data_IF_753749668117
#
_entry.id   IF_753749668117
#
_cell.length_a   1.000
_cell.length_b   1.000
_cell.length_c   1.000
_cell.angle_alpha   90.00
_cell.angle_beta   90.00
_cell.angle_gamma   90.00
#
_symmetry.space_group_name_H-M   'P 1'
#
loop_
_entity.id
_entity.type
_entity.pdbx_description
1 polymer ?
#
# COMPACT_ATOMS: atom_id res chain seq x y z
N UNK A 1 -7.78 12.02 -3.15
CA UNK A 1 -7.05 10.65 -4.22
C UNK A 1 -7.61 9.26 -4.11
N UNK A 2 -8.51 8.65 -3.18
CA UNK A 2 -9.48 7.19 -3.25
C UNK A 2 -10.49 7.57 -4.09
N UNK A 3 -11.52 8.54 -3.91
CA UNK A 3 -12.51 8.39 -4.40
C UNK A 3 -12.25 8.80 -5.85
N UNK A 4 -11.22 10.07 -6.00
CA UNK A 4 -11.03 10.38 -7.56
C UNK A 4 -10.68 8.90 -8.77
N UNK A 5 -9.72 8.04 -7.89
CA UNK A 5 -8.94 6.95 -8.44
C UNK A 5 -10.69 6.12 -8.90
N UNK A 6 -11.58 6.02 -8.01
CA UNK A 6 -12.99 5.35 -8.03
C UNK A 6 -14.03 5.56 -9.39
N UNK A 7 -14.12 6.98 -9.06
CA UNK A 7 -14.92 7.21 -10.14
C UNK A 7 -14.36 7.52 -11.27
N UNK A 8 -12.88 6.91 -11.80
CA UNK A 8 -12.76 6.85 -12.76
C UNK A 8 -12.67 5.13 -12.95
N UNK A 9 -12.96 4.31 -12.09
CA UNK A 9 -11.91 2.92 -12.57
C UNK A 9 -11.25 2.74 -12.46
N UNK A 10 -10.19 3.36 -11.57
CA UNK A 10 -8.76 3.28 -11.74
C UNK A 10 -7.93 3.05 -10.28
N UNK A 11 -9.18 2.02 -9.64
CA UNK A 11 -8.79 1.82 -8.33
C UNK A 11 -8.74 0.61 -8.05
N UNK A 12 -9.28 -0.49 -9.33
CA UNK A 12 -9.20 -1.64 -9.08
C UNK A 12 -7.30 -2.72 -9.75
N UNK A 13 -7.22 -3.20 -8.96
CA UNK A 13 -6.08 -3.76 -9.42
C UNK A 13 -6.06 -5.09 -10.48
N UNK A 14 -7.50 -5.68 -10.50
CA UNK A 14 -8.01 -6.60 -11.90
C UNK A 14 -8.32 -5.91 -13.11
N UNK A 15 -8.38 -4.95 -13.08
CA UNK A 15 -8.40 -3.72 -14.03
C UNK A 15 -6.72 -3.21 -14.88
N UNK A 16 -6.28 -3.10 -13.93
CA UNK A 16 -4.54 -2.49 -14.42
C UNK A 16 -4.64 -1.42 -13.09
N UNK A 17 -5.63 -0.77 -12.51
CA UNK A 17 -5.61 0.37 -11.45
C UNK A 17 -5.02 0.20 -10.56
N UNK A 18 -5.17 1.28 -9.45
CA UNK A 18 -4.18 1.26 -8.31
C UNK A 18 -5.08 0.91 -6.98
N UNK A 19 -4.14 -0.30 -6.40
CA UNK A 19 -4.69 -0.67 -5.01
C UNK A 19 -4.84 -0.01 -4.07
N UNK A 20 -5.93 -0.03 -3.00
CA UNK A 20 -6.11 0.95 -1.99
C UNK A 20 -5.02 0.82 -1.13
N UNK A 21 -4.27 -0.11 -0.83
CA UNK A 21 -2.63 0.03 -0.16
C UNK A 21 -1.44 0.76 -1.44
N UNK A 22 -1.38 0.57 -2.40
CA UNK A 22 -0.68 1.43 -3.13
C UNK A 22 -0.75 2.90 -3.47
N UNK A 23 -1.90 3.43 -3.30
CA UNK A 23 -2.56 4.48 -2.81
C UNK A 23 -2.17 5.08 -1.74
N UNK A 24 -2.29 4.61 -0.87
CA UNK A 24 -2.01 4.87 0.78
C UNK A 24 -0.43 5.10 0.83
N UNK A 25 0.31 3.66 0.23
CA UNK A 25 2.27 4.15 0.23
C UNK A 25 2.43 5.41 -0.75
N UNK A 26 1.43 5.74 -2.01
CA UNK A 26 2.02 6.59 -2.51
C UNK A 26 1.94 8.43 -1.42
N UNK A 27 0.61 8.36 -0.74
CA UNK A 27 0.20 9.79 -0.15
C UNK A 27 1.73 9.45 1.24
N UNK A 28 1.95 8.57 1.63
CA UNK A 28 2.42 8.58 2.47
C UNK A 28 4.04 8.59 2.15
N UNK A 29 4.39 8.30 1.10
CA UNK A 29 5.87 8.69 0.48
C UNK A 29 6.33 10.00 0.15
N UNK A 30 4.92 10.95 -0.22
CA UNK A 30 4.96 12.36 -0.64
C UNK A 30 5.08 12.74 0.26
N UNK A 31 4.19 12.66 1.82
CA UNK A 31 4.62 13.04 2.80
C UNK A 31 5.79 13.05 3.56
N UNK A 32 6.46 12.25 3.59
CA UNK A 32 7.53 11.61 3.94
C UNK A 32 8.62 12.79 3.84
N UNK A 33 8.44 13.01 2.25
CA UNK A 33 9.63 13.62 1.78
C UNK A 33 9.73 14.93 1.67
N UNK A 34 7.91 15.90 2.14
CA UNK A 34 7.52 17.36 2.32
C UNK A 34 8.69 17.79 2.95
N UNK A 35 8.91 19.37 2.96
CA UNK A 35 9.99 20.16 3.77
C UNK A 35 9.34 20.30 5.21
N UNK A 36 10.37 19.51 6.40
CA UNK A 36 9.98 19.43 7.50
C UNK A 36 10.35 20.89 8.35
N UNK A 37 9.31 22.36 7.78
CA UNK A 37 9.65 23.07 7.95
C UNK A 37 8.32 24.29 8.71
N UNK A 38 8.78 25.36 8.85
CA UNK A 38 7.71 26.30 9.62
C UNK A 38 6.70 26.59 8.83
N UNK A 39 6.43 26.14 7.47
CA UNK A 39 5.35 26.43 6.97
C UNK A 39 4.05 25.42 7.26
N UNK A 40 2.90 26.14 7.90
CA UNK A 40 1.59 24.77 7.74
C UNK A 40 1.06 24.77 6.53
N UNK A 41 1.70 22.92 6.05
CA UNK A 41 0.83 22.31 5.07
C UNK A 41 0.14 22.48 5.20
N UNK A 42 -1.28 22.69 4.51
CA UNK A 42 -2.79 22.75 3.96
C UNK A 42 -2.94 21.47 3.46
N UNK A 43 -4.29 20.65 3.74
CA UNK A 43 -4.55 19.30 2.76
C UNK A 43 -4.66 19.78 1.13
N UNK A 44 -4.97 21.30 1.07
CA UNK A 44 -5.45 21.55 -0.14
C UNK A 44 -3.63 21.34 -1.17
N UNK A 45 -2.80 22.34 -0.50
CA UNK A 45 -1.48 22.05 -0.94
C UNK A 45 -1.01 20.79 -1.17
N UNK A 46 -0.79 20.03 -0.21
CA UNK A 46 -0.24 18.56 -0.57
C UNK A 46 -1.51 18.32 -1.52
N UNK A 47 -2.43 17.86 -1.76
CA UNK A 47 -3.33 17.50 -2.65
C UNK A 47 -2.49 18.23 -4.01
N UNK A 48 -2.89 19.27 -4.42
CA UNK A 48 -2.10 19.67 -5.71
C UNK A 48 -0.44 19.15 -5.59
N UNK A 49 0.56 19.05 -4.44
CA UNK A 49 1.72 18.89 -4.93
C UNK A 49 1.60 17.23 -5.27
N UNK A 50 0.64 16.37 -4.55
CA UNK A 50 0.71 14.69 -5.03
C UNK A 50 -0.11 14.54 -6.26
N UNK A 51 -0.86 14.90 -7.27
CA UNK A 51 -0.98 14.90 -8.27
C UNK A 51 0.60 16.00 -9.32
N UNK A 52 0.70 17.05 -8.82
CA UNK A 52 1.77 17.63 -9.56
C UNK A 52 3.17 16.47 -9.14
N UNK A 53 3.76 16.18 -7.92
CA UNK A 53 4.90 15.23 -7.98
C UNK A 53 4.96 14.04 -8.52
N UNK A 54 3.90 13.33 -8.69
CA UNK A 54 3.90 12.16 -9.03
C UNK A 54 3.68 12.12 -10.33
N UNK A 55 3.32 12.84 -11.29
CA UNK A 55 3.09 13.02 -12.69
C UNK A 55 4.54 13.71 -13.45
N UNK A 56 4.80 14.72 -12.82
CA UNK A 56 5.99 15.65 -13.42
C UNK A 56 7.12 15.56 -13.05
N UNK A 57 7.50 14.98 -11.70
CA UNK A 57 8.40 14.95 -10.74
C UNK A 57 9.24 13.38 -10.81
N UNK A 58 7.74 12.60 -10.19
CA UNK A 58 8.45 11.21 -9.96
C UNK A 58 8.70 10.70 -11.35
N UNK A 59 10.02 9.63 -11.22
CA UNK A 59 10.01 9.22 -12.50
C UNK A 59 9.81 7.64 -12.78
N UNK A 60 8.32 7.68 -12.41
CA UNK A 60 8.48 6.11 -11.75
C UNK A 60 8.68 4.78 -12.77
N UNK A 61 9.78 5.16 -13.71
CA UNK A 61 10.22 4.21 -15.04
C UNK A 61 11.63 4.14 -14.39
N UNK A 62 12.39 4.61 -13.60
CA UNK A 62 13.46 4.48 -13.21
C UNK A 62 13.51 4.70 -11.58
N UNK A 63 12.86 5.12 -11.06
CA UNK A 63 12.85 5.35 -9.33
C UNK A 63 11.54 4.44 -8.69
N UNK A 64 11.98 3.43 -7.85
CA UNK A 64 11.15 2.54 -7.05
C UNK A 64 10.89 3.50 -5.44
N UNK A 65 9.48 3.18 -4.95
CA UNK A 65 9.54 3.68 -3.75
C UNK A 65 9.78 2.76 -2.05
N UNK A 66 10.84 3.19 -1.32
CA UNK A 66 10.79 2.44 -0.27
C UNK A 66 9.81 3.15 0.85
N UNK A 67 9.58 3.04 1.93
CA UNK A 67 8.90 3.34 3.22
C UNK A 67 9.76 3.23 4.18
N UNK A 68 10.35 2.34 4.27
CA UNK A 68 11.21 1.86 5.65
C UNK A 68 12.22 1.68 5.08
N UNK A 69 13.16 2.45 5.29
CA UNK A 69 13.67 3.93 5.37
C UNK A 69 12.69 4.61 3.96
N UNK A 70 11.94 5.66 4.33
CA UNK A 70 11.33 6.79 4.07
C UNK A 70 12.50 6.77 2.51
N UNK A 71 12.45 6.42 1.09
CA UNK A 71 13.45 6.90 -0.14
C UNK A 71 13.29 6.32 -1.34
N UNK A 72 13.92 6.49 -2.38
CA UNK A 72 13.54 6.44 -3.47
C UNK A 72 15.06 5.38 -3.75
N UNK A 73 14.81 4.60 -4.70
CA UNK A 73 16.34 3.81 -5.35
C UNK A 73 16.22 3.32 -6.61
N UNK A 74 17.22 3.17 -7.20
CA UNK A 74 17.31 2.90 -8.61
C UNK A 74 16.76 1.28 -9.47
N UNK A 75 15.73 1.73 -10.10
CA UNK A 75 15.07 0.24 -10.88
C UNK A 75 15.98 -0.78 -11.22
N UNK A 76 17.27 -0.57 -11.98
CA UNK A 76 18.17 -1.10 -12.48
C UNK A 76 18.73 -2.40 -12.07
N UNK A 77 18.11 -2.27 -10.45
CA UNK A 77 18.49 -3.92 -9.88
C UNK A 77 16.52 -4.41 -9.26
N UNK A 78 15.90 -3.28 -9.38
CA UNK A 78 14.45 -4.00 -9.28
C UNK A 78 13.28 -3.59 -9.57
N UNK A 79 11.65 -3.79 -9.67
CA UNK A 79 11.16 -3.79 -10.07
C UNK A 79 10.67 -3.47 -11.67
N UNK A 80 9.89 -2.99 -12.35
CA UNK A 80 9.75 -3.44 -14.13
C UNK A 80 9.53 -1.96 -14.41
N UNK A 81 10.45 -1.42 -15.37
CA UNK A 81 10.28 0.19 -15.58
C UNK A 81 9.12 0.76 -16.36
N UNK A 82 8.51 -0.22 -16.83
CA UNK A 82 7.15 -0.11 -17.55
C UNK A 82 6.20 0.32 -16.28
N UNK A 83 6.31 -0.16 -15.03
CA UNK A 83 5.09 -0.12 -13.96
C UNK A 83 5.13 0.65 -12.73
N UNK A 84 4.75 1.24 -12.02
CA UNK A 84 4.83 1.72 -10.85
C UNK A 84 5.82 0.55 -10.04
N UNK A 85 7.10 0.89 -9.23
CA UNK A 85 7.31 0.03 -7.97
C UNK A 85 7.33 0.55 -7.06
N UNK A 86 6.74 -0.12 -5.89
CA UNK A 86 6.56 0.46 -4.27
C UNK A 86 6.81 -0.88 -3.70
N UNK A 87 7.98 -0.95 -3.14
CA UNK A 87 8.52 -1.86 -1.82
C UNK A 87 7.52 -1.94 -0.83
N UNK A 88 6.79 -3.43 -0.49
CA UNK A 88 6.19 -3.71 0.72
C UNK A 88 6.96 -3.62 1.95
N UNK A 89 6.47 -2.74 2.57
CA UNK A 89 7.09 -2.62 3.76
C UNK A 89 7.39 -3.58 4.94
N UNK A 90 6.66 -4.73 5.11
CA UNK A 90 6.32 -6.10 5.68
C UNK A 90 7.33 -6.70 4.65
N UNK A 91 7.57 -6.48 3.51
CA UNK A 91 7.92 -7.99 2.78
C UNK A 91 8.83 -7.02 1.46
N UNK A 92 10.20 -7.02 1.88
CA UNK A 92 11.24 -6.15 0.93
C UNK A 92 11.06 -7.08 -0.21
N UNK A 93 11.09 -8.40 -0.88
CA UNK A 93 11.07 -9.02 -2.04
C UNK A 93 9.39 -8.71 -3.14
N UNK A 94 8.51 -8.10 -2.05
CA UNK A 94 7.26 -8.19 -3.08
C UNK A 94 7.22 -6.58 -3.40
N UNK A 95 6.65 -6.20 -4.16
CA UNK A 95 6.12 -5.19 -4.93
C UNK A 95 4.63 -5.15 -5.19
N UNK A 96 4.21 -4.52 -4.18
CA UNK A 96 2.97 -4.24 -3.54
C UNK A 96 2.24 -3.63 -5.00
N UNK A 97 2.67 -2.86 -5.90
CA UNK A 97 2.06 -1.97 -7.01
C UNK A 97 2.07 -2.80 -8.30
N UNK A 98 2.65 -4.09 -8.57
CA UNK A 98 2.87 -5.14 -9.68
C UNK A 98 1.96 -5.19 -10.54
N UNK A 99 0.86 -5.13 -9.75
CA UNK A 99 -0.80 -5.47 -10.17
C UNK A 99 -0.84 -3.89 -11.23
N UNK A 100 -0.96 -2.73 -10.57
CA UNK A 100 -1.03 -1.93 -11.80
C UNK A 100 -0.47 -1.22 -12.87
N UNK A 101 -0.83 -2.36 -14.11
CA UNK A 101 -0.67 -2.40 -15.45
C UNK A 101 -1.16 -1.17 -15.60
N UNK A 102 -1.49 -0.43 -15.63
CA UNK A 102 -2.29 1.02 -16.42
C UNK A 102 -1.83 2.49 -15.59
N UNK A 103 -0.31 2.60 -15.35
CA UNK A 103 -0.13 3.75 -14.53
C UNK A 103 -0.10 4.83 -15.50
N UNK A 104 0.18 4.77 -16.78
CA UNK A 104 0.30 5.69 -17.26
C UNK A 104 -0.90 6.25 -17.74
N UNK A 105 -2.11 5.37 -17.60
CA UNK A 105 -3.95 6.49 -17.78
C UNK A 105 -3.51 7.47 -16.38
N UNK A 106 -3.26 6.29 -15.15
CA UNK A 106 -3.31 6.95 -14.17
C UNK A 106 -2.93 7.99 -14.08
N UNK A 107 -1.17 8.20 -14.01
CA UNK A 107 -0.10 9.41 -13.96
C UNK A 107 -1.41 10.68 -15.37
N UNK A 108 -1.88 10.08 -16.28
CA UNK A 108 -2.33 11.34 -17.62
C UNK A 108 -3.88 11.98 -16.85
N UNK A 109 -4.18 11.11 -15.94
CA UNK A 109 -5.49 11.18 -15.15
C UNK A 109 -4.96 12.17 -13.71
N UNK A 110 -3.78 11.96 -13.19
CA UNK A 110 -3.11 13.00 -12.49
C UNK A 110 -2.76 14.73 -12.62
N UNK A 111 -2.17 13.94 -14.16
CA UNK A 111 -1.42 15.72 -14.60
C UNK A 111 -3.11 16.54 -15.00
N UNK A 112 -4.29 15.73 -15.74
CA UNK A 112 -5.46 16.79 -16.50
C UNK A 112 -6.00 17.37 -15.04
N UNK A 113 -5.69 16.62 -13.71
CA UNK A 113 -6.17 16.70 -12.50
C UNK A 113 -5.74 17.96 -11.95
N UNK A 114 -4.41 17.98 -11.85
CA UNK A 114 -4.01 18.88 -11.60
C UNK A 114 -3.88 20.82 -11.65
N UNK A 115 -3.84 20.22 -13.47
CA UNK A 115 -4.55 21.19 -14.04
C UNK A 115 -6.04 22.19 -14.34
N UNK A 116 -6.77 20.75 -13.92
CA UNK A 116 -8.23 21.29 -13.80
C UNK A 116 -8.45 22.11 -12.26
N UNK A 117 -7.57 21.37 -11.27
CA UNK A 117 -7.79 22.20 -10.18
C UNK A 117 -7.33 23.65 -10.31
N UNK A 118 -5.93 23.62 -10.59
CA UNK A 118 -5.20 25.26 -10.67
C UNK A 118 -6.15 26.30 -11.45
N UNK A 119 -6.75 25.72 -12.52
CA UNK A 119 -7.74 27.11 -13.48
C UNK A 119 -8.58 27.32 -12.70
N UNK A 120 -9.25 25.96 -11.68
CA UNK A 120 -10.39 26.11 -10.93
C UNK A 120 -10.25 27.38 -10.04
N UNK A 121 -9.26 27.18 -9.15
CA UNK A 121 -9.00 27.86 -8.24
C UNK A 121 -8.67 29.58 -8.33
N UNK A 122 -8.08 29.53 -9.81
CA UNK A 122 -7.56 30.72 -10.55
C UNK A 122 -9.10 31.51 -11.08
N UNK A 123 -9.61 30.92 -11.53
CA UNK A 123 -11.13 31.18 -11.99
C UNK A 123 -12.13 31.15 -10.50
N UNK A 124 -11.86 30.87 -9.64
CA UNK A 124 -12.50 31.27 -8.61
C UNK A 124 -12.26 32.44 -7.77
N UNK A 125 -10.75 32.53 -7.93
CA UNK A 125 -10.60 33.61 -7.12
C UNK A 125 -11.18 35.05 -7.75
N UNK A 126 -10.71 35.25 -9.30
CA UNK A 126 -11.18 36.19 -10.38
C UNK A 126 -12.88 36.27 -10.52
N UNK A 127 -13.61 35.39 -9.98
CA UNK A 127 -15.19 35.62 -10.21
C UNK A 127 -15.63 35.93 -9.18
N UNK A 128 -16.33 37.11 -8.46
CA UNK A 128 -17.26 37.34 -7.59
C UNK A 128 -18.43 36.35 -7.40
N UNK A 129 -18.99 35.20 -7.09
CA UNK A 129 -20.28 34.81 -7.40
C UNK A 129 -20.87 33.82 -6.29
N UNK A 130 -21.64 33.08 -6.36
CA UNK A 130 -21.94 32.35 -5.61
C UNK A 130 -20.52 31.12 -5.36
N UNK A 131 -20.37 30.57 -3.76
CA UNK A 131 -19.38 29.31 -3.56
C UNK A 131 -19.37 27.97 -4.68
N UNK A 132 -18.41 28.53 -5.57
CA UNK A 132 -18.84 26.79 -6.12
C UNK A 132 -17.50 25.80 -5.87
N UNK A 133 -17.94 24.51 -5.84
CA UNK A 133 -16.97 23.67 -4.67
C UNK A 133 -15.56 24.05 -5.69
N UNK A 134 -14.59 23.65 -5.23
CA UNK A 134 -12.66 23.83 -6.09
C UNK A 134 -12.92 22.11 -6.09
N UNK A 135 -13.20 21.23 -5.53
CA UNK A 135 -13.30 19.86 -5.94
C UNK A 135 -14.24 19.33 -6.62
N UNK A 136 -15.28 19.82 -7.13
CA UNK A 136 -16.47 19.40 -7.94
C UNK A 136 -15.87 18.65 -9.32
N UNK A 137 -14.97 19.51 -9.95
CA UNK A 137 -14.34 18.60 -11.38
C UNK A 137 -14.15 17.68 -10.86
N UNK A 138 -13.29 17.00 -9.24
CA UNK A 138 -12.58 15.99 -9.60
C UNK A 138 -13.09 15.09 -8.68
N UNK A 139 -14.40 15.26 -7.81
CA UNK A 139 -14.60 13.99 -7.12
C UNK A 139 -16.22 14.27 -7.23
N UNK A 140 -16.92 15.49 -7.48
CA UNK A 140 -18.59 14.96 -8.24
C UNK A 140 -18.62 14.17 -9.19
N UNK A 141 -19.19 13.07 -8.77
CA UNK A 141 -20.23 12.08 -9.30
C UNK A 141 -21.56 12.19 -9.11
N UNK A 142 -22.05 11.24 -9.86
CA UNK A 142 -23.47 11.02 -9.67
C UNK A 142 -23.62 10.10 -8.65
N UNK A 143 -24.42 10.54 -7.25
CA UNK A 143 -23.85 10.23 -6.11
C UNK A 143 -25.71 9.30 -6.40
N UNK A 144 -26.72 9.58 -6.91
CA UNK A 144 -28.09 9.55 -6.60
C UNK A 144 -28.63 8.49 -6.15
N UNK A 145 -27.85 7.42 -6.26
CA UNK A 145 -28.15 5.80 -6.28
C UNK A 145 -27.18 5.69 -4.66
N UNK A 146 -26.63 5.86 -3.95
CA UNK A 146 -26.25 6.12 -2.67
C UNK A 146 -27.05 6.73 -1.77
N UNK A 147 -27.49 8.46 -2.18
CA UNK A 147 -28.61 8.88 -1.34
C UNK A 147 -29.80 8.20 -1.36
N UNK A 148 -30.37 6.91 -2.79
CA UNK A 148 -31.92 6.25 -2.10
C UNK A 148 -31.29 5.55 -1.73
N UNK A 149 -30.51 4.65 -1.51
CA UNK A 149 -29.68 3.41 -0.36
C UNK A 149 -29.75 4.39 0.88
N UNK A 150 -29.12 4.96 0.82
CA UNK A 150 -29.14 5.64 2.33
C UNK A 150 -30.91 6.04 3.01
N UNK A 151 -31.33 6.79 1.87
CA UNK A 151 -32.93 6.91 2.48
C UNK A 151 -33.61 5.40 2.93
N UNK A 152 -33.34 4.70 2.26
CA UNK A 152 -34.11 3.43 2.27
C UNK A 152 -33.34 3.19 3.72
N UNK A 153 -32.27 2.94 3.70
CA UNK A 153 -31.44 1.89 4.77
C UNK A 153 -32.21 2.97 6.07
N UNK A 154 -31.85 4.16 6.41
CA UNK A 154 -32.78 5.50 6.93
C UNK A 154 -34.21 5.24 7.56
N UNK A 155 -35.19 4.65 6.22
CA UNK A 155 -36.47 4.36 6.58
C UNK A 155 -36.17 3.21 7.27
N UNK A 156 -35.89 2.47 6.81
CA UNK A 156 -36.18 0.93 7.80
C UNK A 156 -35.61 1.04 9.02
N UNK A 157 -34.11 2.02 9.09
CA UNK A 157 -34.21 1.89 10.91
C UNK A 157 -35.06 2.56 11.58
N UNK A 158 -36.02 3.94 10.88
CA UNK A 158 -36.58 4.44 11.84
C UNK A 158 -38.57 3.73 11.66
N UNK A 159 -38.48 2.87 11.07
CA UNK A 159 -40.05 2.29 10.70
C UNK A 159 -40.28 0.68 11.66
N UNK A 160 -39.11 0.21 11.29
CA UNK A 160 -38.61 -1.50 11.72
C UNK A 160 -38.88 -1.43 13.36
N UNK A 161 -39.79 -2.07 14.08
CA UNK A 161 -39.69 -1.97 15.74
C UNK A 161 -38.29 -2.82 16.35
N UNK A 162 -37.83 -3.44 15.35
CA UNK A 162 -36.44 -4.00 15.70
C UNK A 162 -35.70 -3.08 16.42
N UNK A 163 -35.40 -2.16 15.51
CA UNK A 163 -34.42 -0.93 16.11
C UNK A 163 -35.01 0.28 16.78
N UNK A 164 -36.12 0.38 17.40
CA UNK A 164 -36.92 1.07 18.28
C UNK A 164 -36.14 1.50 19.77
N UNK A 165 -34.99 0.44 19.89
CA UNK A 165 -34.15 0.47 20.96
C UNK A 165 -33.26 1.52 20.72
N UNK A 166 -33.11 1.54 19.45
CA UNK A 166 -31.52 2.32 19.16
C UNK A 166 -31.65 3.59 18.20
N UNK A 167 -33.08 4.11 18.64
CA UNK A 167 -33.54 5.73 17.90
C UNK A 167 -33.30 6.67 18.95
N UNK A 168 -32.97 6.44 20.02
CA UNK A 168 -32.23 7.12 21.31
C UNK A 168 -30.43 7.64 20.82
N UNK A 169 -30.61 9.20 20.58
CA UNK A 169 -29.17 9.51 20.54
C UNK A 169 -28.41 9.03 22.09
N UNK A 170 -27.18 8.21 21.75
CA UNK A 170 -26.85 8.33 23.50
C UNK A 170 -26.73 9.35 23.81
N UNK A 171 -26.60 9.41 24.97
CA UNK A 171 -26.78 10.49 25.98
C UNK A 171 -25.26 11.28 25.81
N UNK A 172 -25.20 12.98 26.04
CA UNK A 172 -23.90 13.72 25.19
C UNK A 172 -23.13 12.91 26.82
N UNK A 173 -21.71 12.79 26.25
CA UNK A 173 -20.92 12.14 27.43
C UNK A 173 -20.34 13.05 28.79
N UNK A 174 -21.32 13.18 29.73
CA UNK A 174 -21.03 13.64 30.80
C UNK A 174 -19.66 14.46 31.47
N UNK A 175 -19.62 15.39 31.64
CA UNK A 175 -18.40 16.03 31.58
C UNK A 175 -17.36 15.53 32.96
N UNK A 176 -15.98 15.18 32.78
CA UNK A 176 -15.99 14.44 33.86
C UNK A 176 -15.76 15.40 34.83
N UNK A 177 -16.37 14.40 36.59
CA UNK A 177 -16.68 14.47 37.73
C UNK A 177 -15.70 15.34 38.79
N UNK A 178 -16.01 16.86 38.59
CA UNK A 178 -14.52 17.22 39.54
C UNK A 178 -15.37 16.45 41.13
N UNK A 179 -14.50 15.21 41.46
CA UNK A 179 -14.13 15.35 42.49
C UNK A 179 -13.73 16.08 43.79
N UNK A 180 -13.83 17.02 44.44
CA UNK A 180 -12.68 17.09 45.61
C UNK A 180 -12.40 16.41 46.03
N UNK A 181 -11.31 15.92 45.96
CA UNK A 181 -10.54 14.99 47.71
C UNK A 181 -10.12 13.89 47.06
N UNK A 182 -8.69 13.65 47.41
CA UNK A 182 -8.10 12.57 47.43
C UNK A 182 -7.18 11.94 46.14
N UNK A 183 -6.49 12.05 46.02
CA UNK A 183 -5.37 11.80 44.29
C UNK A 183 -5.32 9.86 44.86
N UNK A 184 -5.99 9.22 44.34
CA UNK A 184 -5.19 7.86 44.01
C UNK A 184 -5.30 7.95 42.75
N UNK A 185 -3.75 7.36 42.36
CA UNK A 185 -3.21 7.22 40.90
C UNK A 185 -4.19 6.30 40.40
N UNK A 186 -4.78 6.26 39.08
CA UNK A 186 -5.20 5.72 37.78
C UNK A 186 -4.98 4.53 38.16
N UNK A 187 -6.05 3.35 37.75
CA UNK A 187 -5.55 2.32 37.51
C UNK A 187 -4.78 1.66 36.68
N UNK A 188 -3.58 1.21 37.06
CA UNK A 188 -2.50 0.07 35.32
C UNK A 188 -3.84 -0.32 34.80
N UNK A 189 -3.18 -0.31 33.51
CA UNK A 189 -4.12 -0.76 32.21
C UNK A 189 -3.99 -2.49 32.36
N UNK A 190 -4.74 -3.07 31.88
CA UNK A 190 -4.62 -4.41 31.99
C UNK A 190 -3.86 -4.84 31.39
N UNK A 191 -3.13 -5.73 31.61
CA UNK A 191 -1.90 -6.57 31.47
C UNK A 191 -2.35 -7.04 29.94
N UNK A 192 -1.22 -6.59 28.57
CA UNK A 192 -1.73 -7.27 27.08
C UNK A 192 -1.30 -8.55 27.35
N UNK A 193 -2.12 -9.22 26.36
CA UNK A 193 -1.50 -10.75 26.19
C UNK A 193 0.17 -10.74 26.09
N UNK A 194 0.13 -11.94 26.57
CA UNK A 194 1.65 -12.09 27.05
C UNK A 194 2.95 -12.25 25.85
N UNK A 195 3.74 -11.77 26.01
CA UNK A 195 4.68 -11.60 25.24
C UNK A 195 5.03 -12.79 24.52
N UNK A 196 4.71 -13.74 23.55
CA UNK A 196 6.06 -14.96 23.13
C UNK A 196 6.97 -14.94 22.85
N UNK A 197 7.34 -15.94 24.41
CA UNK A 197 8.69 -15.87 24.82
C UNK A 197 9.14 -17.10 23.61
N UNK A 198 10.20 -17.13 23.07
CA UNK A 198 11.25 -17.60 22.32
C UNK A 198 11.50 -19.43 22.75
N UNK A 199 11.39 -20.13 22.10
CA UNK A 199 11.34 -21.30 22.57
C UNK A 199 13.04 -21.75 22.66
N UNK A 200 13.74 -22.13 23.88
CA UNK A 200 15.09 -22.73 23.35
C UNK A 200 15.00 -24.15 23.75
N UNK A 201 15.66 -24.77 22.81
CA UNK A 201 15.80 -26.47 22.59
C UNK A 201 15.75 -26.95 24.29
N UNK A 202 15.17 -28.45 24.39
CA UNK A 202 15.50 -29.67 23.92
C UNK A 202 14.25 -30.50 24.40
N UNK A 203 13.66 -31.62 23.24
CA UNK A 203 14.01 -33.18 23.46
C UNK A 203 13.88 -33.81 22.53
N UNK A 204 14.07 -34.90 21.61
CA UNK A 204 14.17 -36.07 21.27
C UNK A 204 12.01 -36.52 21.25
N UNK A 205 12.12 -37.12 19.94
CA UNK A 205 12.11 -38.24 19.63
C UNK A 205 11.44 -38.33 18.06
N UNK A 206 12.05 -39.03 17.03
CA UNK A 206 11.51 -40.25 16.21
C UNK A 206 10.76 -40.13 15.14
N UNK A 207 11.92 -40.07 14.25
CA UNK A 207 11.79 -40.18 12.40
C UNK A 207 10.16 -41.42 12.55
N UNK A 208 9.42 -41.35 11.65
CA UNK A 208 9.06 -42.42 11.18
C UNK A 208 8.83 -42.16 9.48
N UNK A 209 8.94 -42.40 8.79
CA UNK A 209 9.13 -42.46 7.14
C UNK A 209 7.29 -43.37 7.18
N UNK A 210 6.58 -43.19 6.32
CA UNK A 210 5.48 -43.97 5.29
C UNK A 210 5.43 -43.41 4.30
N UNK A 211 5.30 -43.96 2.79
CA UNK A 211 5.64 -43.80 1.48
C UNK A 211 3.92 -43.96 1.21
N UNK A 212 3.87 -43.51 0.08
CA UNK A 212 2.67 -44.25 -1.08
C UNK A 212 1.63 -45.22 -0.76
N UNK A 213 0.31 -44.67 -1.36
CA UNK A 213 -0.83 -45.19 -2.79
C UNK A 213 -1.79 -44.43 -3.02
N UNK A 214 -2.06 -44.02 -4.44
CA UNK A 214 -2.22 -44.88 -5.67
C UNK A 214 -3.83 -45.78 -5.01
N UNK A 215 -4.90 -45.70 -5.61
CA UNK A 215 -5.69 -44.99 -6.80
C UNK A 215 -6.97 -45.65 -6.77
N UNK A 216 -8.47 -45.67 -7.24
CA UNK A 216 -8.50 -44.32 -8.47
C UNK A 216 -10.11 -43.90 -8.69
N UNK A 217 -10.33 -43.13 -9.38
CA UNK A 217 -11.35 -43.33 -10.39
C UNK A 217 -12.91 -42.70 -10.06
N UNK A 218 -13.71 -41.45 -10.56
CA UNK A 218 -14.57 -42.04 -11.53
C UNK A 218 -14.91 -40.46 -12.29
N UNK A 219 -15.33 -40.36 -13.70
CA UNK A 219 -15.57 -39.75 -14.37
C UNK A 219 -16.68 -39.44 -14.67
N UNK A 220 -17.69 -38.81 -15.08
CA UNK A 220 -18.54 -38.57 -16.12
C UNK A 220 -18.33 -37.47 -17.42
N UNK A 221 -18.35 -38.20 -18.45
CA UNK A 221 -18.56 -37.44 -19.52
C UNK A 221 -19.75 -36.38 -20.30
N UNK A 222 -19.73 -35.36 -20.68
CA UNK A 222 -20.50 -35.57 -22.21
C UNK A 222 -20.70 -33.97 -22.96
N UNK A 223 -19.73 -33.85 -24.58
CA UNK A 223 -19.79 -33.02 -25.23
C UNK A 223 -20.53 -31.80 -25.33
N UNK A 224 -20.07 -30.75 -25.61
CA UNK A 224 -19.66 -30.23 -27.42
C UNK A 224 -19.38 -29.00 -27.59
N UNK A 225 -18.30 -28.84 -28.78
CA UNK A 225 -18.40 -27.83 -29.94
C UNK A 225 -17.72 -26.66 -29.88
N UNK A 226 -16.15 -26.45 -29.61
CA UNK A 226 -15.55 -25.60 -30.70
C UNK A 226 -15.62 -24.15 -31.02
N UNK A 227 -14.58 -22.97 -31.08
CA UNK A 227 -13.85 -22.30 -31.67
C UNK A 227 -14.32 -20.45 -31.39
N UNK A 228 -13.27 -20.38 -30.56
CA UNK A 228 -12.92 -18.51 -30.95
C UNK A 228 -11.74 -18.37 -30.13
N UNK A 229 -10.64 -18.32 -30.51
CA UNK A 229 -9.64 -17.68 -30.68
C UNK A 229 -9.37 -16.18 -29.90
N UNK A 230 -8.96 -15.81 -28.71
CA UNK A 230 -7.64 -14.82 -29.26
C UNK A 230 -6.68 -14.57 -27.67
N UNK A 231 -5.57 -14.82 -27.59
CA UNK A 231 -4.58 -14.19 -26.64
C UNK A 231 -4.61 -14.02 -25.32
N UNK A 232 -4.87 -14.90 -23.91
CA UNK A 232 -4.41 -14.71 -22.97
C UNK A 232 -3.44 -14.70 -22.37
N UNK A 233 -2.47 -13.42 -22.50
CA UNK A 233 -1.39 -12.94 -22.06
C UNK A 233 -0.95 -13.43 -20.08
N UNK A 234 -0.56 -14.53 -20.16
CA UNK A 234 -0.19 -15.36 -18.82
C UNK A 234 0.27 -14.35 -17.79
N UNK A 235 -0.30 -14.65 -16.49
CA UNK A 235 0.36 -14.22 -15.18
C UNK A 235 1.58 -14.53 -15.20
N UNK A 236 2.39 -13.96 -13.87
CA UNK A 236 3.63 -14.49 -14.24
C UNK A 236 3.04 -15.41 -12.38
N UNK A 237 3.68 -16.59 -12.90
CA UNK A 237 3.33 -17.68 -11.81
C UNK A 237 4.11 -17.24 -10.25
N UNK A 238 4.01 -17.53 -9.11
CA UNK A 238 4.50 -17.04 -8.31
C UNK A 238 6.38 -17.46 -7.88
N UNK A 239 6.05 -18.85 -9.09
CA UNK A 239 7.93 -19.11 -8.73
C UNK A 239 8.94 -17.38 -9.60
N UNK A 240 8.49 -16.52 -10.35
CA UNK A 240 8.86 -15.76 -11.09
C UNK A 240 8.93 -14.32 -9.98
N UNK A 241 8.20 -14.10 -9.42
CA UNK A 241 8.64 -13.28 -8.25
C UNK A 241 9.01 -13.39 -7.28
N UNK A 242 9.51 -14.86 -6.99
CA UNK A 242 10.43 -15.37 -5.91
C UNK A 242 11.80 -15.47 -6.60
N UNK A 243 11.73 -15.49 -8.02
CA UNK A 243 13.55 -15.28 -8.33
C UNK A 243 13.58 -13.88 -8.85
N UNK A 244 12.61 -13.09 -9.04
CA UNK A 244 12.95 -11.15 -8.63
C UNK A 244 13.53 -10.71 -7.57
N UNK A 245 12.66 -11.50 -6.05
CA UNK A 245 13.34 -10.96 -4.93
C UNK A 245 15.11 -11.13 -4.64
N UNK A 246 15.06 -12.87 -5.29
CA UNK A 246 16.61 -13.08 -4.88
C UNK A 246 17.93 -12.47 -5.22
N UNK A 247 17.23 -11.83 -6.90
CA UNK A 247 18.13 -11.01 -7.93
C UNK A 247 18.17 -9.75 -6.74
N UNK A 248 16.87 -9.35 -6.61
CA UNK A 248 17.38 -7.98 -5.76
C UNK A 248 17.77 -7.57 -5.20
N UNK A 249 17.71 -8.76 -3.73
CA UNK A 249 18.78 -8.79 -2.91
C UNK A 249 19.82 -9.29 -2.72
N UNK A 250 20.14 -9.91 -3.91
CA UNK A 250 22.30 -10.08 -4.39
C UNK A 250 22.52 -8.64 -4.86
N UNK A 251 21.77 -8.05 -5.46
CA UNK A 251 22.05 -6.74 -6.00
C UNK A 251 22.47 -5.65 -5.29
N UNK A 252 20.91 -5.48 -4.39
CA UNK A 252 21.17 -4.32 -3.13
C UNK A 252 22.42 -4.67 -2.15
N UNK A 253 22.74 -6.47 -1.98
CA UNK A 253 23.93 -6.13 -0.92
C UNK A 253 25.16 -5.94 -1.87
N UNK A 254 25.70 -6.28 -3.42
CA UNK A 254 26.21 -6.04 -3.92
C UNK A 254 26.64 -4.36 -4.07
N UNK A 255 25.48 -3.20 -4.17
CA UNK A 255 25.74 -2.12 -4.08
C UNK A 255 26.12 -1.50 -3.16
N UNK A 256 25.70 -2.19 -1.84
CA UNK A 256 25.64 -0.81 -0.75
C UNK A 256 27.02 -1.48 0.16
N UNK A 257 27.07 -3.07 -0.18
CA UNK A 257 28.44 -3.95 0.07
C UNK A 257 29.44 -4.46 -0.20
N UNK A 258 30.33 -3.42 -1.23
CA UNK A 258 31.65 -3.64 -2.31
C UNK A 258 32.41 -4.44 -1.63
N UNK A 259 32.51 -4.08 -0.21
CA UNK A 259 33.44 -5.05 0.74
C UNK A 259 33.09 -6.66 1.00
N UNK A 260 32.00 -6.95 0.19
CA UNK A 260 32.07 -8.35 -0.05
C UNK A 260 32.10 -8.60 -1.28
N UNK A 261 33.03 -9.96 -1.20
CA UNK A 261 32.96 -10.58 -2.24
C UNK A 261 32.35 -11.42 -3.00
N UNK A 262 32.37 -12.10 -4.06
CA UNK A 262 31.31 -13.65 -4.71
C UNK A 262 30.11 -13.53 -3.98
N UNK A 263 29.56 -11.93 -3.70
CA UNK A 263 27.96 -12.51 -3.48
C UNK A 263 27.25 -13.28 -5.00
N UNK A 264 26.34 -14.15 -4.88
CA UNK A 264 25.43 -14.64 -6.34
C UNK A 264 25.00 -13.49 -6.71
N UNK A 265 24.23 -14.05 -7.88
CA UNK A 265 23.27 -12.69 -9.06
C UNK A 265 22.18 -12.84 -8.50
N UNK A 266 21.59 -13.83 -7.64
CA UNK A 266 20.78 -14.37 -6.94
C UNK A 266 20.41 -15.02 -5.56
N UNK A 267 20.37 -14.16 -4.77
CA UNK A 267 20.26 -14.92 -3.09
C UNK A 267 18.95 -15.23 -2.36
N UNK A 268 19.08 -16.01 -1.72
CA UNK A 268 17.38 -16.33 -0.54
C UNK A 268 18.23 -15.04 0.48
N UNK A 269 17.19 -14.74 1.47
CA UNK A 269 17.40 -14.08 2.47
C UNK A 269 18.59 -15.23 3.18
N UNK A 270 18.76 -16.12 3.94
CA UNK A 270 19.17 -16.69 4.39
C UNK A 270 20.63 -16.70 3.84
N UNK A 271 21.13 -16.81 2.76
CA UNK A 271 22.48 -16.55 1.90
C UNK A 271 22.63 -15.17 1.92
N UNK A 272 21.84 -14.29 2.58
CA UNK A 272 22.19 -12.95 2.31
C UNK A 272 22.68 -12.57 3.69
N UNK A 273 22.37 -13.52 4.82
CA UNK A 273 22.91 -13.28 5.93
C UNK A 273 23.94 -13.96 6.05
N UNK A 274 24.18 -14.78 5.69
CA UNK A 274 25.63 -15.71 5.27
C UNK A 274 26.64 -14.82 4.54
N UNK A 275 26.21 -14.68 3.64
CA UNK A 275 27.77 -13.82 2.86
C UNK A 275 27.57 -12.15 3.51
N UNK A 276 26.80 -11.42 4.42
CA UNK A 276 26.82 -10.80 5.20
C UNK A 276 26.71 -10.53 6.27
N UNK A 277 27.45 -11.51 6.85
CA UNK A 277 27.86 -11.69 8.27
C UNK A 277 26.78 -11.12 9.53
N UNK A 278 25.24 -11.65 8.75
CA UNK A 278 24.48 -10.84 10.06
C UNK A 278 23.66 -11.84 10.68
N UNK A 279 23.29 -11.84 11.73
CA UNK A 279 22.65 -13.01 12.50
C UNK A 279 21.57 -12.77 12.69
N UNK A 280 20.72 -11.70 12.05
CA UNK A 280 19.30 -11.46 12.32
C UNK A 280 18.96 -10.60 10.76
N UNK A 281 17.42 -10.84 9.73
CA UNK A 281 17.12 -10.16 8.71
C UNK A 281 16.95 -8.44 9.23
N UNK A 282 16.98 -8.17 10.15
CA UNK A 282 16.61 -7.03 11.38
C UNK A 282 17.86 -6.42 11.22
N UNK A 283 19.26 -6.88 11.45
CA UNK A 283 20.12 -6.64 11.49
C UNK A 283 20.89 -6.15 9.94
N UNK A 284 20.38 -7.08 9.41
CA UNK A 284 20.89 -6.78 7.69
C UNK A 284 19.95 -5.83 7.28
N UNK A 285 18.57 -5.42 8.03
CA UNK A 285 17.86 -4.29 6.74
C UNK A 285 18.49 -2.89 7.29
N UNK A 286 18.77 -3.17 8.98
CA UNK A 286 19.21 -1.34 9.38
C UNK A 286 20.37 -1.05 8.64
N UNK A 287 21.59 -2.00 8.44
CA UNK A 287 22.94 -1.48 7.90
C UNK A 287 22.54 -1.43 6.34
N UNK A 288 22.16 -2.25 5.58
CA UNK A 288 22.01 -1.55 4.26
C UNK A 288 21.05 -0.33 4.44
N UNK A 289 19.66 -0.43 4.56
CA UNK A 289 19.23 1.08 5.09
C UNK A 289 19.75 2.00 5.47
N UNK A 290 20.63 2.01 6.18
CA UNK A 290 22.12 2.77 6.83
C UNK A 290 23.20 3.24 5.94
N UNK A 291 23.21 2.22 4.95
CA UNK A 291 24.30 2.47 3.44
C UNK A 291 23.39 3.14 2.41
N UNK A 292 22.30 2.95 2.26
CA UNK A 292 21.49 3.62 1.37
C UNK A 292 20.94 5.26 1.77
N UNK A 293 20.73 5.61 3.02
CA UNK A 293 20.55 7.05 3.31
C UNK A 293 22.01 7.99 3.04
N UNK A 294 23.21 6.80 3.11
CA UNK A 294 24.56 7.28 3.64
C UNK A 294 24.84 7.74 1.65
N UNK A 295 24.66 6.72 0.70
CA UNK A 295 25.04 7.09 -0.58
C UNK A 295 23.84 8.00 -1.25
N UNK A 296 22.68 8.43 -0.53
CA UNK A 296 21.89 9.13 -1.10
C UNK A 296 21.96 10.69 -0.76
N UNK A 297 22.89 10.83 0.28
CA UNK A 297 23.37 12.48 0.66
C UNK A 297 24.64 12.57 -0.32
N UNK A 298 25.55 11.82 -1.10
CA UNK A 298 26.66 12.40 -1.77
C UNK A 298 25.61 12.86 -2.67
#
# INVERSE_FOLDING_TARGET
>A
VKQFLLIRGLNEVRTGGLGGFSVTCLVTSLLQHLPKGHMQLNAGSILMEFFNFYRNSFQYNQVAICLDPPGYFSKKSFGNPNRLTIEDPNNADNDISGGARAIDLVLGAFASTHTTLKNRMEHLALVRGPSKSILGPIIAANFEKYTEQRNQLRQVFMTEKRFAGHSVPPPPLSEPYHVSGVHSAPPSLPVGPPLIRTPVTSVQRTINNARKFKDPRAEPEDISHEFSSDTRLAKPRKAQVGRHARRWRAARMKCLRPDLKNIPSSITVKQALWHGGYATNGEMKRDLSSRERSQAAV
#
